data_IF_024436094112
#
_entry.id   IF_024436094112
#
_cell.length_a   1.000
_cell.length_b   1.000
_cell.length_c   1.000
_cell.angle_alpha   90.00
_cell.angle_beta   90.00
_cell.angle_gamma   90.00
#
_symmetry.space_group_name_H-M   'P 1'
#
loop_
_entity.id
_entity.type
_entity.pdbx_description
1 polymer ?
#
# COMPACT_ATOMS: atom_id res chain seq x y z
N UNK A 1 -6.45 5.25 16.20
CA UNK A 1 -5.57 6.11 15.89
C UNK A 1 -5.04 6.28 14.50
N UNK A 2 -4.84 7.21 13.81
CA UNK A 2 -4.39 7.30 12.25
C UNK A 2 -3.35 6.13 12.35
N UNK A 3 -2.56 6.76 13.85
CA UNK A 3 -0.90 6.21 13.78
C UNK A 3 -0.64 4.85 13.78
N UNK A 4 -2.11 3.96 14.22
CA UNK A 4 -2.00 2.87 14.16
C UNK A 4 -2.52 1.43 12.85
N UNK A 5 -2.98 2.58 12.19
CA UNK A 5 -3.48 2.27 11.06
C UNK A 5 -2.32 2.27 10.15
N UNK A 6 -1.67 3.45 10.09
CA UNK A 6 -0.27 3.54 9.47
C UNK A 6 1.21 2.43 9.93
N UNK A 7 0.96 2.15 11.18
CA UNK A 7 1.42 1.39 11.92
C UNK A 7 1.30 -0.17 11.09
N UNK A 8 0.35 -0.33 11.18
CA UNK A 8 -0.12 -1.73 10.26
C UNK A 8 0.08 -1.85 8.99
N UNK A 9 -0.23 -1.09 8.22
CA UNK A 9 0.50 -1.04 6.69
C UNK A 9 1.86 -1.33 6.78
N UNK A 10 2.37 -0.48 7.46
CA UNK A 10 4.11 -0.87 7.64
C UNK A 10 4.16 -1.94 7.83
N UNK A 11 3.80 -2.71 8.71
CA UNK A 11 4.10 -4.01 9.38
C UNK A 11 4.01 -4.92 8.43
N UNK A 12 2.42 -4.73 7.96
CA UNK A 12 2.36 -5.85 6.84
C UNK A 12 3.26 -5.90 5.71
N UNK A 13 4.00 -4.75 5.15
CA UNK A 13 4.74 -4.41 4.02
C UNK A 13 6.40 -5.34 4.73
N UNK A 14 6.47 -4.82 5.77
CA UNK A 14 7.83 -5.62 6.83
C UNK A 14 7.46 -7.58 6.83
N UNK A 15 6.40 -7.54 6.90
CA UNK A 15 6.17 -9.36 6.59
C UNK A 15 6.07 -9.81 5.69
N UNK A 16 5.57 -8.81 4.42
CA UNK A 16 6.05 -9.25 3.04
C UNK A 16 7.34 -9.41 2.52
N UNK A 17 8.36 -8.07 3.10
CA UNK A 17 9.48 -8.78 2.74
C UNK A 17 10.33 -9.64 3.28
N UNK A 18 10.18 -9.63 4.55
CA UNK A 18 10.97 -11.48 5.22
C UNK A 18 9.75 -12.55 4.74
N UNK A 19 8.99 -12.64 4.33
CA UNK A 19 7.97 -13.51 3.41
C UNK A 19 8.70 -13.65 2.01
N UNK A 20 8.82 -12.48 1.50
CA UNK A 20 9.97 -12.71 -0.13
C UNK A 20 11.80 -12.83 0.03
N UNK A 21 12.34 -13.25 1.33
CA UNK A 21 13.41 -13.04 1.80
C UNK A 21 13.23 -15.17 2.25
N UNK A 22 12.67 -15.81 2.00
CA UNK A 22 12.57 -17.15 2.30
C UNK A 22 12.51 -18.37 0.83
N UNK A 23 12.58 -16.80 -0.15
CA UNK A 23 12.52 -17.71 -1.33
C UNK A 23 13.79 -17.26 -2.01
N UNK A 24 14.56 -18.32 -2.84
CA UNK A 24 15.57 -17.66 -3.83
C UNK A 24 15.36 -16.31 -4.51
N UNK A 25 16.48 -15.76 -4.77
CA UNK A 25 15.97 -14.95 -5.56
C UNK A 25 15.57 -15.72 -7.15
N UNK A 26 16.16 -16.73 -7.54
CA UNK A 26 15.63 -17.32 -8.94
C UNK A 26 14.01 -17.30 -9.03
N UNK A 27 13.22 -17.97 -7.78
CA UNK A 27 11.73 -18.28 -7.80
C UNK A 27 11.29 -17.24 -7.77
N UNK A 28 11.80 -16.19 -7.46
CA UNK A 28 11.11 -14.21 -7.75
C UNK A 28 10.81 -13.87 -8.81
N UNK A 29 12.43 -13.88 -9.21
CA UNK A 29 11.99 -13.34 -10.84
C UNK A 29 11.57 -14.15 -11.75
N UNK A 30 11.12 -15.35 -11.82
CA UNK A 30 10.20 -16.01 -12.73
C UNK A 30 9.06 -15.49 -12.76
N UNK A 31 8.75 -14.66 -11.87
CA UNK A 31 7.18 -13.93 -11.81
C UNK A 31 7.11 -12.62 -12.93
N UNK A 32 8.16 -12.49 -13.65
CA UNK A 32 8.58 -11.37 -14.42
C UNK A 32 8.80 -10.06 -13.83
N UNK A 33 9.32 -10.07 -12.78
CA UNK A 33 9.92 -9.28 -11.58
C UNK A 33 11.58 -9.15 -12.00
N UNK A 34 12.00 -7.98 -12.44
CA UNK A 34 13.45 -7.43 -12.62
C UNK A 34 13.93 -8.08 -11.37
N UNK A 35 15.63 -8.30 -11.45
CA UNK A 35 16.26 -8.58 -10.20
C UNK A 35 16.72 -7.46 -9.37
N UNK A 36 16.94 -6.66 -9.68
CA UNK A 36 16.78 -4.96 -9.12
C UNK A 36 15.51 -4.89 -8.36
N UNK A 37 14.12 -5.17 -8.65
CA UNK A 37 12.74 -4.70 -8.21
C UNK A 37 12.73 -5.69 -6.79
N UNK A 38 13.05 -6.65 -6.77
CA UNK A 38 13.00 -7.72 -5.81
C UNK A 38 14.39 -7.29 -4.97
N UNK A 39 15.49 -7.13 -5.29
CA UNK A 39 16.39 -6.76 -4.07
C UNK A 39 16.11 -5.27 -4.00
N UNK A 40 15.62 -4.31 -4.46
CA UNK A 40 15.04 -3.19 -3.86
C UNK A 40 14.07 -3.34 -2.64
N UNK A 41 13.34 -4.18 -2.99
CA UNK A 41 11.72 -4.31 -1.89
C UNK A 41 12.39 -5.48 -0.66
N UNK A 42 13.53 -5.98 -1.23
CA UNK A 42 14.03 -6.52 0.36
C UNK A 42 15.15 -6.02 1.20
N UNK A 43 15.93 -4.89 0.54
CA UNK A 43 16.50 -4.21 1.07
C UNK A 43 16.44 -2.68 1.31
N UNK A 44 16.23 -2.40 -0.08
CA UNK A 44 15.87 -0.41 0.04
C UNK A 44 14.82 -0.25 0.26
N UNK A 45 13.71 -0.33 0.82
CA UNK A 45 12.50 0.20 1.26
C UNK A 45 12.62 -0.18 2.63
N UNK A 46 13.51 -1.09 3.25
CA UNK A 46 13.43 -1.56 4.90
C UNK A 46 12.95 -0.18 5.96
N UNK A 47 13.75 0.60 5.62
CA UNK A 47 12.70 1.96 6.67
C UNK A 47 12.20 2.85 6.43
N UNK A 48 11.91 2.30 5.00
CA UNK A 48 10.63 2.89 4.62
C UNK A 48 9.58 2.46 4.20
N UNK A 49 9.12 1.64 4.17
CA UNK A 49 8.04 0.48 3.36
C UNK A 49 6.85 1.10 2.99
N UNK A 50 6.82 2.09 3.17
CA UNK A 50 5.58 2.72 2.35
C UNK A 50 6.32 4.06 0.77
N UNK A 51 7.71 3.63 0.78
CA UNK A 51 7.82 4.57 -0.23
C UNK A 51 7.75 3.74 -2.00
N UNK A 52 7.18 2.22 -1.54
CA UNK A 52 7.01 1.12 -2.79
C UNK A 52 5.86 1.46 -3.02
N UNK A 53 5.66 1.44 -4.73
CA UNK A 53 5.04 1.75 -5.25
C UNK A 53 3.94 -0.03 -5.49
N UNK A 54 2.51 0.32 -5.56
CA UNK A 54 1.24 -0.46 -5.80
C UNK A 54 1.70 -1.51 -6.90
N UNK A 55 2.16 -1.00 -8.00
CA UNK A 55 2.63 -1.89 -8.81
C UNK A 55 3.50 -3.16 -8.60
N UNK A 56 4.61 -2.56 -8.21
CA UNK A 56 5.63 -3.40 -7.46
C UNK A 56 4.94 -4.19 -6.59
N UNK A 57 4.61 -3.99 -5.55
CA UNK A 57 3.61 -4.38 -4.35
C UNK A 57 2.86 -5.51 -5.12
N UNK A 58 1.83 -5.72 -6.06
CA UNK A 58 1.76 -6.42 -6.97
C UNK A 58 2.15 -7.44 -7.56
N UNK A 59 3.26 -7.11 -8.35
CA UNK A 59 3.89 -8.22 -8.82
C UNK A 59 4.25 -9.23 -7.62
N UNK A 60 5.33 -8.26 -6.51
CA UNK A 60 6.03 -9.79 -5.25
C UNK A 60 4.64 -10.24 -4.90
N UNK A 61 3.35 -9.78 -4.19
CA UNK A 61 2.50 -9.99 -3.46
C UNK A 61 1.78 -11.27 -4.10
N UNK A 62 1.82 -11.21 -5.78
CA UNK A 62 1.18 -12.15 -6.70
C UNK A 62 2.20 -13.14 -6.87
N UNK A 63 3.27 -12.97 -6.67
CA UNK A 63 4.15 -14.46 -6.99
C UNK A 63 4.44 -14.65 -5.72
N UNK A 64 4.57 -14.14 -4.80
CA UNK A 64 4.56 -15.30 -3.09
C UNK A 64 3.02 -16.13 -2.74
N UNK A 65 1.70 -15.61 -3.95
CA UNK A 65 0.53 -16.30 -3.41
C UNK A 65 1.14 -17.44 -4.22
N UNK A 66 1.73 -17.13 -5.40
CA UNK A 66 2.15 -18.39 -6.31
C UNK A 66 3.11 -19.55 -6.06
N UNK A 67 3.60 -18.87 -5.55
CA UNK A 67 4.80 -19.54 -4.36
C UNK A 67 4.55 -20.45 -3.73
N UNK A 68 3.54 -20.27 -2.23
CA UNK A 68 3.01 -20.42 -1.42
C UNK A 68 1.33 -21.37 -1.69
N UNK A 69 1.09 -21.03 -2.60
CA UNK A 69 -0.73 -21.66 -3.59
C UNK A 69 -1.70 -21.51 -2.20
N UNK A 70 -1.39 -22.07 -0.95
CA UNK A 70 -2.07 -21.89 0.31
C UNK A 70 -2.37 -20.53 0.98
N UNK A 71 -1.79 -19.50 0.70
CA UNK A 71 -1.49 -18.20 1.00
C UNK A 71 -2.35 -16.72 0.02
N UNK A 72 -2.59 -16.00 0.60
CA UNK A 72 -3.37 -15.27 -0.15
C UNK A 72 -2.99 -13.39 0.41
N UNK A 73 -1.64 -13.32 0.72
CA UNK A 73 -1.10 -12.52 0.53
C UNK A 73 -1.59 -11.12 -0.51
N UNK A 74 -1.94 -11.13 -1.95
CA UNK A 74 -2.87 -9.90 -2.21
C UNK A 74 -3.91 -9.42 -1.84
N UNK A 75 -4.83 -10.81 -1.42
CA UNK A 75 -6.16 -10.57 -0.99
C UNK A 75 -6.16 -9.59 0.28
N UNK A 76 -5.35 -10.19 0.90
CA UNK A 76 -4.86 -9.56 2.52
C UNK A 76 -4.23 -7.96 2.41
N UNK A 77 -3.29 -7.41 1.58
CA UNK A 77 -3.12 -6.60 1.47
C UNK A 77 -4.19 -5.57 0.70
N UNK A 78 -4.75 -6.16 0.04
CA UNK A 78 -5.97 -5.47 -1.00
C UNK A 78 -7.03 -4.38 0.34
N UNK A 79 -7.29 -5.66 1.16
CA UNK A 79 -8.41 -5.65 2.74
C UNK A 79 -7.94 -4.61 3.06
N UNK A 80 -6.62 -4.70 3.18
CA UNK A 80 -6.20 -4.13 4.59
C UNK A 80 -5.49 -2.43 4.06
N UNK A 81 -6.02 -2.17 2.94
CA UNK A 81 -5.99 -1.23 2.27
C UNK A 81 -7.11 0.01 1.83
N UNK A 82 -7.79 -1.44 1.73
CA UNK A 82 -8.91 -0.90 1.67
C UNK A 82 -9.78 0.14 2.86
N UNK A 83 -9.45 -0.81 3.85
CA UNK A 83 -9.95 -0.68 4.99
C UNK A 83 -9.41 0.68 5.43
N UNK A 84 -8.06 0.62 5.63
CA UNK A 84 -7.21 1.82 5.73
C UNK A 84 -7.79 3.36 4.74
N UNK A 85 -8.36 3.03 3.61
CA UNK A 85 -8.95 3.91 2.79
C UNK A 85 -10.04 4.56 3.60
N UNK A 86 -11.19 3.65 3.82
CA UNK A 86 -12.39 4.04 3.89
C UNK A 86 -12.87 4.59 5.19
N UNK A 87 -11.63 3.68 6.58
CA UNK A 87 -11.90 4.51 7.47
C UNK A 87 -11.21 5.69 7.92
N UNK A 88 -9.68 6.11 6.82
CA UNK A 88 -8.80 7.41 7.27
C UNK A 88 -9.05 8.51 6.50
N UNK A 89 -9.29 8.27 4.73
CA UNK A 89 -9.31 9.07 3.39
C UNK A 89 -10.75 9.48 3.26
N UNK A 90 -11.45 8.15 3.26
CA UNK A 90 -12.87 8.39 2.57
C UNK A 90 -14.04 8.30 3.31
N UNK A 91 -13.65 9.71 4.51
CA UNK A 91 -14.64 10.37 5.27
C UNK A 91 -15.48 10.90 4.79
N UNK A 92 -15.60 11.74 3.76
CA UNK A 92 -16.71 12.22 3.04
C UNK A 92 -16.77 12.25 1.34
N UNK A 93 -17.33 12.90 0.75
CA UNK A 93 -17.62 12.68 -0.56
C UNK A 93 -16.14 12.97 -1.31
N UNK A 94 -15.45 12.71 -2.55
CA UNK A 94 -14.63 13.03 -2.97
C UNK A 94 -14.70 14.73 -3.46
N UNK A 95 -15.87 15.18 -3.56
CA UNK A 95 -16.46 16.42 -3.73
C UNK A 95 -15.47 17.34 -2.90
N UNK A 96 -16.04 16.71 -1.88
CA UNK A 96 -15.67 17.72 -0.22
C UNK A 96 -14.10 17.44 -0.23
N UNK A 97 -13.89 15.90 -0.30
CA UNK A 97 -12.39 16.19 -0.20
C UNK A 97 -11.70 17.01 -0.94
N UNK A 98 -11.54 17.01 -2.25
CA UNK A 98 -11.37 17.93 -3.02
C UNK A 98 -11.19 19.46 -3.14
N UNK A 99 -12.22 20.35 -2.77
CA UNK A 99 -12.56 21.33 -2.42
C UNK A 99 -12.44 21.77 -0.70
N UNK A 100 -12.39 20.93 0.25
CA UNK A 100 -12.09 21.00 1.31
C UNK A 100 -10.95 20.95 2.25
N UNK A 101 -10.55 19.89 1.27
CA UNK A 101 -9.31 19.16 2.15
C UNK A 101 -7.88 18.78 0.90
N UNK A 102 -8.32 19.84 -0.30
CA UNK A 102 -7.44 19.88 -1.11
C UNK A 102 -6.68 18.38 -1.63
N UNK A 103 -7.19 17.80 -1.64
CA UNK A 103 -6.75 16.18 -1.97
C UNK A 103 -6.82 15.57 -3.33
N UNK A 104 -5.98 15.54 -4.13
CA UNK A 104 -5.98 15.28 -5.79
C UNK A 104 -7.13 14.32 -6.53
N UNK A 105 -7.78 14.93 -6.93
CA UNK A 105 -8.77 13.90 -7.73
C UNK A 105 -8.79 12.82 -8.24
N UNK A 106 -7.99 12.77 -9.14
CA UNK A 106 -7.52 11.73 -9.73
C UNK A 106 -6.74 10.67 -8.57
N UNK A 107 -6.16 11.21 -7.93
CA UNK A 107 -5.57 10.25 -6.65
C UNK A 107 -6.75 9.35 -6.38
N UNK A 108 -7.53 9.93 -5.58
CA UNK A 108 -8.50 9.64 -5.03
C UNK A 108 -9.44 8.30 -5.72
N UNK A 109 -9.81 8.80 -6.70
CA UNK A 109 -10.48 7.49 -7.95
C UNK A 109 -9.43 6.42 -7.89
N UNK A 110 -7.72 6.54 -8.15
CA UNK A 110 -7.20 5.07 -8.07
C UNK A 110 -7.17 5.05 -6.30
N UNK A 111 -7.43 5.07 -5.37
CA UNK A 111 -7.68 4.94 -4.07
C UNK A 111 -8.72 3.96 -4.16
N UNK A 112 -10.09 4.40 -4.62
CA UNK A 112 -11.25 3.78 -4.80
C UNK A 112 -10.97 2.17 -5.27
N UNK A 113 -10.04 2.24 -6.43
CA UNK A 113 -10.01 0.77 -6.68
C UNK A 113 -9.85 -0.46 -6.39
N UNK A 114 -9.07 0.24 -5.29
CA UNK A 114 -9.23 -0.77 -4.43
C UNK A 114 -7.51 -2.50 -4.54
N UNK A 115 -7.18 -1.90 -5.89
CA UNK A 115 -6.74 -3.17 -6.42
C UNK A 115 -5.35 -2.46 -6.87
N UNK A 116 -4.31 -3.23 -6.53
CA UNK A 116 -3.37 -3.00 -6.45
C UNK A 116 -2.18 -2.75 -8.11
N UNK A 117 -3.42 -3.06 -8.79
CA UNK A 117 -2.94 -3.10 -10.18
C UNK A 117 -3.02 -1.42 -10.56
N UNK A 118 -3.83 -0.18 -10.30
CA UNK A 118 -3.58 0.92 -10.26
C UNK A 118 -2.31 1.26 -9.77
N UNK A 119 -1.49 2.38 -10.42
CA UNK A 119 -0.15 2.75 -9.37
C UNK A 119 -0.57 4.09 -9.10
N UNK A 120 -0.17 3.94 -7.77
CA UNK A 120 0.41 4.55 -6.57
C UNK A 120 1.00 4.48 -5.78
N UNK A 121 1.85 5.47 -5.00
CA UNK A 121 3.00 4.98 -3.66
C UNK A 121 2.25 5.21 -2.64
N UNK A 122 2.18 3.58 -1.83
CA UNK A 122 1.94 3.99 -0.62
C UNK A 122 1.67 4.89 0.53
N UNK A 123 2.96 5.84 0.28
CA UNK A 123 3.16 6.82 0.92
C UNK A 123 2.19 7.61 0.36
N UNK A 124 1.37 7.88 0.01
CA UNK A 124 0.62 9.13 -0.69
C UNK A 124 -0.79 8.56 0.26
N UNK A 125 -0.88 7.59 0.86
CA UNK A 125 -2.19 6.71 1.41
C UNK A 125 -1.87 7.63 2.90
N UNK A 126 -0.26 7.15 3.69
CA UNK A 126 -0.28 8.21 5.24
C UNK A 126 -0.57 9.63 4.26
N UNK A 127 -0.17 10.49 3.74
CA UNK A 127 -0.07 11.83 3.60
C UNK A 127 -1.84 11.91 3.29
N UNK A 128 -2.27 11.27 2.28
CA UNK A 128 -3.86 12.19 2.40
C UNK A 128 -4.39 11.76 3.89
N UNK A 129 -4.49 10.75 4.34
CA UNK A 129 -4.93 10.23 5.91
C UNK A 129 -4.45 11.34 7.06
N UNK A 130 -2.81 11.83 7.12
CA UNK A 130 -2.72 13.15 7.89
C UNK A 130 -3.26 13.97 7.20
N UNK A 131 -3.35 14.65 6.32
CA UNK A 131 -4.07 15.54 6.34
C UNK A 131 -5.60 16.12 6.12
N UNK A 132 -6.33 14.47 6.04
CA UNK A 132 -7.59 14.28 6.33
C UNK A 132 -7.81 14.35 8.43
N UNK A 133 -6.39 13.73 8.76
CA UNK A 133 -6.56 14.00 10.51
C UNK A 133 -6.54 15.79 10.93
N UNK A 134 -5.18 16.25 10.36
CA UNK A 134 -5.12 17.54 10.39
C UNK A 134 -6.00 18.18 10.07
N UNK A 135 -6.77 18.11 9.12
CA UNK A 135 -8.05 19.16 9.00
C UNK A 135 -9.67 18.64 10.08
N UNK A 136 -9.28 17.98 10.29
CA UNK A 136 -10.83 17.21 10.98
C UNK A 136 -10.34 17.40 12.84
N UNK A 137 -9.23 17.67 13.17
CA UNK A 137 -8.72 18.42 14.45
C UNK A 137 -8.65 19.81 14.78
N UNK A 138 -8.61 20.80 13.32
CA UNK A 138 -8.98 22.12 12.94
C UNK A 138 -10.18 22.73 13.18
N UNK A 139 -11.32 21.50 12.98
CA UNK A 139 -12.98 21.88 12.76
C UNK A 139 -13.72 21.50 14.00
N UNK A 140 -13.05 20.81 14.50
CA UNK A 140 -13.60 20.13 16.31
C UNK A 140 -13.10 20.80 17.61
#
# INVERSE_FOLDING_TARGET
>A
MIKEDIDALEQHILKLIEQSKTHTPTEMILGNIPHSTVVNFNYGIKDNPLKVNTSTLYKIVKRLDELEGTKHYYKDLCNLIKQFVEKNIMVASVSYLVSEFGLNYTTLHKLTDYKLKTPYRLITLKQYAEQVEKIRCKKG
#
